data_IF_197884196629
#
_entry.id   IF_197884196629
#
_cell.length_a   1.000
_cell.length_b   1.000
_cell.length_c   1.000
_cell.angle_alpha   90.00
_cell.angle_beta   90.00
_cell.angle_gamma   90.00
#
_symmetry.space_group_name_H-M   'P 1'
#
loop_
_entity.id
_entity.type
_entity.pdbx_description
1 polymer ?
#
# COMPACT_ATOMS: atom_id res chain seq x y z
N UNK A 1 2.42 -3.57 2.58
CA UNK A 1 1.91 -3.30 1.05
C UNK A 1 1.01 -2.33 1.05
N UNK A 2 1.25 -1.71 -0.17
CA UNK A 2 0.91 -0.10 -0.43
C UNK A 2 -0.82 -0.05 -0.40
N UNK A 3 -1.31 -0.02 0.45
CA UNK A 3 -3.28 -0.01 0.53
C UNK A 3 -3.54 1.25 -0.28
N UNK A 4 -2.83 2.58 -1.15
CA UNK A 4 -3.36 3.99 -1.51
C UNK A 4 -2.60 3.39 -2.38
N UNK A 5 -3.14 4.25 -4.40
CA UNK A 5 -2.38 4.70 -5.11
C UNK A 5 -1.27 5.74 -5.03
N UNK A 6 -2.00 6.61 -3.99
CA UNK A 6 -0.88 7.51 -3.62
C UNK A 6 0.61 7.30 -2.66
N UNK A 7 -0.03 6.02 -2.19
CA UNK A 7 1.15 5.66 -1.42
C UNK A 7 1.35 6.22 -0.03
N UNK A 8 0.68 7.05 0.27
CA UNK A 8 0.35 8.26 2.06
C UNK A 8 -0.51 7.70 2.84
N UNK A 9 -1.53 6.39 2.63
CA UNK A 9 -2.54 6.16 3.29
C UNK A 9 -1.73 5.42 4.81
N UNK A 10 -0.49 5.03 5.15
CA UNK A 10 -0.11 4.62 6.29
C UNK A 10 1.76 5.54 6.55
N UNK A 11 1.91 6.98 5.61
CA UNK A 11 2.69 7.69 5.99
C UNK A 11 2.32 8.91 6.55
N UNK A 12 3.42 9.08 7.77
CA UNK A 12 3.10 10.07 9.13
C UNK A 12 3.49 11.51 8.59
N UNK A 13 4.44 11.41 7.39
CA UNK A 13 5.30 12.48 6.99
C UNK A 13 4.15 13.06 6.13
N UNK A 14 3.22 12.17 5.27
CA UNK A 14 2.50 12.89 4.05
C UNK A 14 1.32 12.85 4.09
N UNK A 15 0.44 13.63 4.16
CA UNK A 15 -1.15 13.20 4.39
C UNK A 15 -1.79 12.59 2.94
N UNK A 16 -2.14 11.50 2.92
CA UNK A 16 -3.18 11.23 1.88
C UNK A 16 -3.93 11.74 1.72
N UNK A 17 -4.55 12.29 0.60
CA UNK A 17 -5.37 12.80 -0.14
C UNK A 17 -6.41 12.12 -1.23
N UNK A 18 -6.53 10.61 -1.29
CA UNK A 18 -7.24 9.75 -1.91
C UNK A 18 -8.39 9.53 -0.45
N UNK A 19 -9.49 9.79 -1.91
CA UNK A 19 -11.12 8.89 -0.82
C UNK A 19 -11.31 7.66 -1.11
N UNK A 20 -11.81 7.39 0.35
CA UNK A 20 -11.83 6.03 1.14
C UNK A 20 -12.25 5.17 -0.45
N UNK A 21 -12.78 5.64 -0.83
CA UNK A 21 -13.88 4.44 -1.78
C UNK A 21 -12.62 4.62 -2.84
N UNK A 22 -11.17 5.20 -3.12
CA UNK A 22 -10.38 5.01 -4.04
C UNK A 22 -9.48 3.90 -3.22
N UNK A 23 -9.21 3.92 -2.32
CA UNK A 23 -8.60 3.56 -0.97
C UNK A 23 -9.29 2.02 -1.51
N UNK A 24 -10.68 1.40 -1.32
CA UNK A 24 -10.94 0.84 -1.11
C UNK A 24 -10.92 -0.19 -1.90
N UNK A 25 -11.08 0.59 -3.42
CA UNK A 25 -10.94 0.06 -5.22
C UNK A 25 -9.59 -0.48 -5.13
N UNK A 26 -8.55 0.80 -4.77
CA UNK A 26 -7.13 0.09 -5.22
C UNK A 26 -6.34 -1.37 -4.18
N UNK A 27 -6.39 -1.20 -2.53
CA UNK A 27 -6.89 -2.41 -1.84
C UNK A 27 -6.97 -3.90 -2.21
N UNK A 28 -8.56 -3.99 -3.31
CA UNK A 28 -9.06 -5.27 -3.75
C UNK A 28 -8.21 -5.18 -4.93
N UNK A 29 -7.12 -4.77 -5.70
CA UNK A 29 -6.52 -5.28 -6.82
C UNK A 29 -5.22 -6.51 -6.13
N UNK A 30 -5.34 -6.37 -5.24
CA UNK A 30 -4.15 -7.40 -4.90
C UNK A 30 -4.89 -8.34 -4.66
N UNK A 31 -4.61 -9.62 -6.12
CA UNK A 31 -5.34 -11.12 -5.97
C UNK A 31 -4.69 -12.03 -5.13
N UNK A 32 -6.16 -11.96 -4.08
CA UNK A 32 -5.92 -12.99 -3.06
C UNK A 32 -5.32 -14.63 -3.70
N UNK A 33 -5.63 -14.47 -5.25
CA UNK A 33 -4.82 -16.34 -5.24
C UNK A 33 -3.25 -15.94 -5.68
N UNK A 34 -3.08 -14.40 -5.68
CA UNK A 34 -0.85 -14.43 -6.07
C UNK A 34 -0.69 -14.13 -4.27
N UNK A 35 -1.40 -14.23 -3.28
CA UNK A 35 -0.80 -14.12 -2.24
C UNK A 35 -0.69 -15.15 -1.58
N UNK A 36 -1.88 -16.28 -2.37
CA UNK A 36 -1.27 -17.25 -1.53
C UNK A 36 -0.34 -18.56 -2.05
N UNK A 37 0.46 -18.05 -3.08
CA UNK A 37 2.08 -18.60 -4.12
C UNK A 37 2.75 -17.88 -3.62
N UNK A 38 2.88 -16.95 -2.73
CA UNK A 38 4.04 -16.18 -2.23
C UNK A 38 4.65 -16.43 -1.08
N UNK A 39 6.05 -16.89 -1.32
CA UNK A 39 6.85 -17.77 0.17
C UNK A 39 7.37 -16.89 1.40
N UNK A 40 7.72 -15.71 0.48
CA UNK A 40 8.46 -14.30 1.42
C UNK A 40 7.47 -12.85 1.08
N UNK A 41 6.81 -12.29 1.99
CA UNK A 41 6.48 -10.86 1.90
C UNK A 41 7.07 -10.63 3.18
N UNK A 42 8.09 -9.05 2.35
CA UNK A 42 8.62 -8.26 3.13
C UNK A 42 8.17 -6.84 3.34
N UNK A 43 7.47 -6.19 4.15
CA UNK A 43 7.62 -5.19 4.55
C UNK A 43 8.91 -3.92 5.02
N UNK A 44 9.11 -2.81 3.73
CA UNK A 44 10.15 -2.32 3.60
C UNK A 44 9.71 -0.82 3.78
N UNK A 45 10.83 -0.13 4.24
CA UNK A 45 10.48 1.38 4.87
C UNK A 45 10.53 1.95 3.84
N UNK A 46 10.22 3.62 3.82
CA UNK A 46 10.75 4.62 2.85
C UNK A 46 12.34 5.04 3.11
N UNK A 47 13.22 5.35 2.05
CA UNK A 47 14.68 5.66 2.17
C UNK A 47 14.71 7.18 2.51
N UNK A 48 15.14 7.40 3.93
CA UNK A 48 15.64 8.10 4.50
C UNK A 48 16.86 9.15 3.59
N UNK A 49 16.48 10.43 2.29
CA UNK A 49 16.71 10.97 1.45
C UNK A 49 17.98 11.69 2.48
N UNK A 50 18.94 11.37 2.30
CA UNK A 50 20.38 12.19 3.07
C UNK A 50 20.78 13.52 2.08
#
# INVERSE_FOLDING_TARGET
MNLCPCGYVSDFKHQCGCSEERIARYSRKLSGLLLDRIDLIIGVLALSQT
#
